data_IF_310679636285
#
_entry.id   IF_310679636285
#
_cell.length_a   1.000
_cell.length_b   1.000
_cell.length_c   1.000
_cell.angle_alpha   90.00
_cell.angle_beta   90.00
_cell.angle_gamma   90.00
#
_symmetry.space_group_name_H-M   'P 1'
#
loop_
_entity.id
_entity.type
_entity.pdbx_description
1 polymer ?
#
# COMPACT_ATOMS: atom_id res chain seq x y z
N UNK A 1 -18.79 2.62 10.61
CA UNK A 1 -17.69 1.71 11.41
C UNK A 1 -18.05 1.56 12.84
N UNK A 2 -18.27 2.77 13.50
CA UNK A 2 -18.58 2.14 14.78
C UNK A 2 -19.76 2.21 15.47
N UNK A 3 -20.68 2.27 14.21
CA UNK A 3 -22.29 2.04 14.27
C UNK A 3 -23.10 0.92 14.37
N UNK A 4 -22.03 -0.68 14.03
CA UNK A 4 -22.42 -1.70 14.05
C UNK A 4 -21.95 -2.88 14.41
N UNK A 5 -21.52 -2.91 15.85
CA UNK A 5 -21.59 -3.84 17.23
C UNK A 5 -19.83 -4.08 16.61
N UNK A 6 -18.83 -3.50 16.28
CA UNK A 6 -17.61 -4.15 16.38
C UNK A 6 -16.38 -3.46 17.58
N UNK A 7 -16.07 -4.19 18.16
CA UNK A 7 -14.85 -4.07 19.32
C UNK A 7 -13.64 -3.12 18.73
N UNK A 8 -13.28 -3.10 17.46
CA UNK A 8 -12.19 -2.48 17.21
C UNK A 8 -12.28 -3.29 15.22
N UNK A 9 -11.02 -2.06 14.62
CA UNK A 9 -11.29 -2.10 13.18
C UNK A 9 -9.91 -2.48 12.58
N UNK A 10 -8.94 -2.76 11.58
CA UNK A 10 -7.76 -2.77 11.06
C UNK A 10 -7.60 -1.96 10.03
N UNK A 11 -7.03 -1.09 10.27
CA UNK A 11 -6.66 -0.35 8.93
C UNK A 11 -5.31 0.39 8.55
N UNK A 12 -5.16 0.41 7.73
CA UNK A 12 -3.64 1.43 6.89
C UNK A 12 -3.84 2.29 7.42
N UNK A 13 -2.43 3.19 7.53
CA UNK A 13 -1.82 4.03 8.31
C UNK A 13 -1.66 4.54 9.96
N UNK A 14 -1.83 5.65 10.23
CA UNK A 14 -1.64 5.57 11.84
C UNK A 14 -2.36 6.83 12.48
N UNK A 15 -3.22 7.51 11.58
CA UNK A 15 -3.99 8.89 11.94
C UNK A 15 -5.15 8.19 12.44
N UNK A 16 -5.63 8.64 14.02
CA UNK A 16 -6.83 8.48 15.02
C UNK A 16 -7.64 10.04 14.71
N UNK A 17 -8.59 9.40 14.84
CA UNK A 17 -10.30 10.48 15.44
C UNK A 17 -9.80 10.15 17.15
N UNK A 18 -10.00 11.66 17.16
CA UNK A 18 -10.35 11.93 18.74
C UNK A 18 -11.02 10.55 19.12
N UNK A 19 -10.39 10.71 20.63
CA UNK A 19 -11.28 9.11 21.77
C UNK A 19 -11.18 7.51 20.50
N UNK A 20 -9.45 7.67 20.09
CA UNK A 20 -9.58 6.17 19.39
C UNK A 20 -8.02 6.24 19.61
N UNK A 21 -7.55 4.77 20.33
CA UNK A 21 -6.69 4.10 20.32
C UNK A 21 -5.99 3.48 19.11
N UNK A 22 -4.55 3.94 18.31
CA UNK A 22 -4.15 3.33 17.39
C UNK A 22 -2.97 2.65 17.35
N UNK A 23 -2.95 1.07 17.48
CA UNK A 23 -1.82 0.29 17.49
C UNK A 23 -1.04 -0.42 16.53
N UNK A 24 -0.04 -0.63 16.10
CA UNK A 24 0.55 -0.74 15.00
C UNK A 24 0.41 -2.39 15.15
N UNK A 25 0.32 -2.90 14.37
CA UNK A 25 0.12 -4.40 13.76
C UNK A 25 0.72 -5.52 12.55
N UNK A 26 1.59 -4.47 11.86
CA UNK A 26 2.36 -4.79 11.09
C UNK A 26 3.65 -3.82 10.67
N UNK A 27 4.75 -4.40 9.95
CA UNK A 27 5.52 -3.63 9.59
C UNK A 27 5.43 -2.43 8.96
N UNK A 28 6.29 -1.17 9.05
CA UNK A 28 6.09 -0.77 7.82
C UNK A 28 6.04 -0.73 6.67
N UNK A 29 5.32 -0.66 5.60
CA UNK A 29 4.84 -0.86 4.45
C UNK A 29 5.22 0.19 3.33
N UNK A 30 5.11 -0.33 2.03
CA UNK A 30 5.89 0.15 0.39
C UNK A 30 5.12 -0.31 -0.66
N UNK A 31 4.87 0.57 -1.45
CA UNK A 31 4.19 0.10 -2.72
C UNK A 31 5.08 0.25 -3.50
N UNK A 32 5.32 -0.50 -4.48
CA UNK A 32 6.15 -0.66 -5.61
C UNK A 32 5.46 -0.46 -6.87
N UNK A 33 5.92 0.15 -7.65
CA UNK A 33 5.84 0.42 -9.71
C UNK A 33 6.18 -0.63 -10.26
N UNK A 34 5.37 -1.88 -11.01
CA UNK A 34 6.35 -2.42 -11.62
C UNK A 34 5.66 -3.73 -12.69
N UNK A 35 6.29 -3.97 -13.69
CA UNK A 35 5.88 -4.13 -15.13
C UNK A 35 7.01 -5.43 -15.19
N UNK A 36 6.54 -6.20 -16.68
CA UNK A 36 7.24 -7.42 -16.84
C UNK A 36 8.41 -6.67 -17.85
N UNK A 37 9.82 -7.38 -17.66
CA UNK A 37 10.58 -7.46 -18.59
C UNK A 37 9.90 -7.09 -20.56
N UNK A 38 8.79 -7.71 -20.62
CA UNK A 38 8.46 -8.19 -21.97
C UNK A 38 7.86 -6.54 -22.10
N UNK A 39 6.94 -6.17 -20.94
CA UNK A 39 6.76 -4.80 -21.34
C UNK A 39 7.77 -3.75 -21.63
N UNK A 40 8.73 -3.76 -21.27
CA UNK A 40 9.91 -2.45 -21.18
C UNK A 40 10.54 -2.81 -22.79
N UNK A 41 10.47 -3.87 -23.30
CA UNK A 41 11.36 -4.44 -24.67
C UNK A 41 11.03 -3.16 -25.63
N UNK A 42 10.17 -2.77 -26.22
CA UNK A 42 9.94 -1.29 -26.90
C UNK A 42 9.32 -0.10 -26.06
N UNK A 43 9.61 -0.11 -24.47
CA UNK A 43 9.61 0.94 -23.86
C UNK A 43 10.42 1.57 -22.92
N UNK A 44 10.56 2.47 -22.26
CA UNK A 44 11.41 3.03 -21.72
C UNK A 44 10.73 3.05 -20.35
N UNK A 45 11.45 2.84 -19.59
CA UNK A 45 11.66 2.83 -18.01
C UNK A 45 10.72 4.28 -17.64
N UNK A 46 10.10 4.65 -16.87
CA UNK A 46 9.58 5.87 -16.53
C UNK A 46 10.83 6.64 -15.17
N UNK A 47 10.94 7.57 -15.09
CA UNK A 47 12.23 7.70 -14.69
C UNK A 47 11.37 9.19 -12.84
N UNK A 48 10.34 9.52 -13.64
CA UNK A 48 9.24 10.39 -12.43
C UNK A 48 7.72 10.01 -12.64
N UNK A 49 7.08 9.95 -11.40
CA UNK A 49 5.75 9.76 -11.67
C UNK A 49 5.12 10.47 -12.88
N UNK A 50 5.04 11.57 -13.43
CA UNK A 50 4.99 11.91 -14.62
C UNK A 50 4.77 11.40 -15.72
N UNK A 51 5.97 10.98 -15.91
CA UNK A 51 6.62 9.52 -17.34
C UNK A 51 5.15 9.07 -17.42
N UNK A 52 4.02 8.53 -16.73
CA UNK A 52 3.13 7.51 -16.37
C UNK A 52 1.99 7.67 -17.15
N UNK A 53 2.18 8.51 -18.20
CA UNK A 53 1.22 9.70 -19.13
C UNK A 53 1.47 9.10 -20.22
N UNK A 54 2.77 7.92 -20.10
CA UNK A 54 3.42 7.52 -21.65
C UNK A 54 3.20 6.06 -21.38
N UNK A 55 2.80 5.43 -20.44
CA UNK A 55 2.76 4.23 -19.78
C UNK A 55 1.23 3.56 -19.92
N UNK A 56 0.96 3.00 -20.33
CA UNK A 56 -0.42 1.72 -19.90
C UNK A 56 -0.08 1.30 -18.50
N UNK A 57 -0.94 1.68 -17.42
CA UNK A 57 -1.12 1.22 -16.66
C UNK A 57 -2.28 0.36 -16.38
N UNK A 58 -2.16 -0.46 -15.51
CA UNK A 58 -3.14 -1.67 -14.74
C UNK A 58 -3.88 -0.91 -13.79
N UNK A 59 -5.27 -0.44 -13.69
CA UNK A 59 -6.14 0.48 -12.59
C UNK A 59 -6.63 -0.40 -11.75
N UNK A 60 -6.45 -0.15 -10.32
CA UNK A 60 -6.87 -0.92 -8.72
C UNK A 60 -8.51 -0.23 -8.70
N UNK A 61 -9.62 -0.58 -9.53
CA UNK A 61 -10.84 -0.33 -8.52
C UNK A 61 -10.90 -0.66 -7.21
N UNK A 62 -11.07 0.31 -6.22
CA UNK A 62 -11.06 -0.31 -4.75
C UNK A 62 -13.02 -0.11 -4.56
N UNK A 63 -13.19 -1.22 -3.93
CA UNK A 63 -14.45 -2.01 -3.71
C UNK A 63 -15.59 -0.75 -2.74
N UNK A 64 -15.13 -0.21 -2.19
CA UNK A 64 -15.46 0.72 -0.70
C UNK A 64 -15.46 1.91 -1.23
N UNK A 65 -14.66 2.59 -1.84
CA UNK A 65 -14.70 4.01 -2.54
C UNK A 65 -15.19 4.24 -3.68
N UNK A 66 -15.50 3.17 -4.81
CA UNK A 66 -16.22 3.44 -5.85
C UNK A 66 -15.01 4.21 -6.65
N UNK A 67 -14.43 4.10 -6.59
CA UNK A 67 -13.24 5.05 -7.61
C UNK A 67 -12.27 4.34 -7.82
N UNK A 68 -11.45 4.84 -8.83
CA UNK A 68 -9.91 3.91 -9.00
C UNK A 68 -9.16 4.56 -8.33
N UNK A 69 -8.34 3.76 -7.61
CA UNK A 69 -6.91 4.17 -6.79
C UNK A 69 -6.17 4.91 -7.57
N UNK A 70 -6.11 6.38 -6.81
CA UNK A 70 -5.29 7.00 -7.07
C UNK A 70 -3.65 7.04 -6.82
N UNK A 71 -2.85 6.84 -7.90
CA UNK A 71 -1.29 6.47 -7.49
C UNK A 71 -0.73 7.64 -6.65
N UNK A 72 -0.13 7.30 -5.62
CA UNK A 72 0.47 8.09 -3.97
C UNK A 72 1.65 8.10 -4.16
N UNK A 73 2.83 9.01 -4.71
CA UNK A 73 4.08 9.39 -4.41
C UNK A 73 4.80 10.37 -3.97
N UNK A 74 5.63 10.01 -3.02
CA UNK A 74 6.26 10.84 -2.58
C UNK A 74 7.65 11.12 -2.51
N UNK A 75 8.52 12.40 -2.74
CA UNK A 75 9.85 12.78 -3.33
C UNK A 75 10.38 13.11 -2.37
N UNK A 76 10.87 13.55 -1.27
CA UNK A 76 11.37 14.37 0.36
C UNK A 76 9.91 15.05 0.52
N UNK A 77 9.22 15.02 1.26
CA UNK A 77 7.82 15.13 1.34
C UNK A 77 6.85 15.75 0.26
N UNK A 78 7.28 15.75 -0.77
CA UNK A 78 6.46 16.52 -1.86
C UNK A 78 5.40 15.64 -2.79
N UNK A 79 4.40 15.25 -2.12
CA UNK A 79 3.48 14.49 -2.60
C UNK A 79 2.87 15.04 -3.89
N UNK A 80 2.96 13.78 -4.81
CA UNK A 80 2.18 13.49 -6.53
C UNK A 80 1.55 12.62 -6.19
N UNK A 81 0.42 13.16 -7.13
CA UNK A 81 -1.07 11.90 -7.06
C UNK A 81 -1.18 11.97 -8.78
N UNK A 82 -1.01 10.63 -9.02
CA UNK A 82 -1.33 10.10 -10.53
C UNK A 82 -2.40 9.71 -10.69
N UNK A 83 -3.20 10.01 -12.04
CA UNK A 83 -4.51 9.27 -11.89
C UNK A 83 -4.14 8.72 -13.55
N UNK A 84 -3.86 7.86 -13.85
CA UNK A 84 -2.93 6.67 -14.74
C UNK A 84 -4.12 6.37 -15.42
N UNK A 85 -3.86 5.57 -17.00
CA UNK A 85 -4.81 5.75 -17.84
C UNK A 85 -4.46 4.36 -18.14
N UNK A 86 -5.16 3.22 -18.43
CA UNK A 86 -4.71 1.71 -19.17
C UNK A 86 -6.27 1.05 -19.46
N UNK A 87 -6.25 0.06 -20.13
CA UNK A 87 -7.03 -0.80 -20.93
C UNK A 87 -7.79 -1.85 -19.35
N UNK A 88 -6.92 -1.85 -18.43
CA UNK A 88 -7.62 -3.34 -17.76
C UNK A 88 -7.75 -2.22 -16.42
N UNK A 89 -8.85 -2.58 -16.01
CA UNK A 89 -9.21 -2.43 -14.32
C UNK A 89 -9.70 -3.61 -13.22
N UNK A 90 -9.07 -3.94 -13.00
CA UNK A 90 -9.50 -4.79 -11.15
C UNK A 90 -9.42 -4.71 -10.44
N UNK A 91 -10.23 -5.08 -9.57
CA UNK A 91 -10.68 -5.14 -8.25
C UNK A 91 -10.37 -5.99 -6.81
N UNK A 92 -9.17 -6.85 -7.83
CA UNK A 92 -8.21 -7.55 -6.89
C UNK A 92 -6.96 -7.60 -7.44
N UNK A 93 -5.90 -7.45 -6.05
CA UNK A 93 -4.69 -7.05 -6.16
C UNK A 93 -3.69 -8.31 -6.72
N UNK A 94 -4.26 -9.37 -6.60
CA UNK A 94 -3.53 -10.72 -7.20
C UNK A 94 -3.71 -10.17 -9.01
N UNK A 95 -5.04 -10.51 -9.76
CA UNK A 95 -5.21 -10.03 -10.97
C UNK A 95 -4.53 -8.80 -11.86
N UNK A 96 -4.17 -7.69 -10.51
CA UNK A 96 -3.49 -6.60 -11.16
C UNK A 96 -1.88 -7.20 -11.43
N UNK A 97 -1.55 -7.85 -10.09
CA UNK A 97 -0.21 -8.96 -10.49
C UNK A 97 0.07 -9.24 -11.71
N UNK A 98 -1.26 -10.58 -11.98
CA UNK A 98 -1.00 -11.22 -13.14
C UNK A 98 -0.65 -10.74 -14.22
N UNK A 99 -1.42 -9.84 -13.92
CA UNK A 99 -1.40 -8.69 -15.44
C UNK A 99 -0.51 -8.43 -15.97
N UNK A 100 0.78 -8.14 -15.00
CA UNK A 100 1.62 -7.25 -14.65
C UNK A 100 2.65 -7.88 -15.15
N UNK A 101 2.25 -9.54 -14.81
CA UNK A 101 3.54 -10.54 -15.00
C UNK A 101 3.39 -10.47 -17.14
N UNK A 102 2.28 -10.73 -16.55
CA UNK A 102 1.94 -10.98 -18.47
C UNK A 102 2.34 -9.66 -19.44
N UNK A 103 2.65 -8.98 -18.87
CA UNK A 103 3.10 -7.80 -19.57
C UNK A 103 1.81 -6.65 -20.30
N UNK A 104 0.66 -6.75 -19.76
CA UNK A 104 -0.42 -6.02 -19.97
C UNK A 104 -0.06 -4.15 -19.70
N UNK A 105 0.87 -4.00 -18.81
CA UNK A 105 1.04 -2.71 -17.93
C UNK A 105 2.11 -2.79 -16.62
N UNK A 106 2.02 -1.38 -16.66
CA UNK A 106 2.52 -1.39 -15.15
C UNK A 106 1.62 -1.08 -13.71
N UNK A 107 1.16 -2.06 -12.81
CA UNK A 107 0.81 -2.14 -11.32
C UNK A 107 1.55 -1.33 -10.45
N UNK A 108 0.21 -0.83 -9.80
CA UNK A 108 1.17 -0.26 -8.34
C UNK A 108 0.36 -1.22 -7.36
N UNK A 109 1.43 -1.80 -6.56
CA UNK A 109 1.14 -2.87 -5.36
C UNK A 109 2.07 -2.85 -4.13
N UNK A 110 1.47 -3.28 -3.35
CA UNK A 110 2.59 -3.11 -1.77
C UNK A 110 3.64 -4.24 -2.53
N UNK A 111 4.50 -3.99 -2.04
CA UNK A 111 5.90 -3.88 -2.35
C UNK A 111 6.14 -5.53 -1.84
N UNK A 112 5.64 -6.04 -0.90
CA UNK A 112 5.63 -7.57 -0.06
C UNK A 112 4.84 -8.23 -1.32
N UNK A 113 4.16 -7.86 -2.09
CA UNK A 113 3.58 -9.24 -2.57
C UNK A 113 4.14 -9.26 -4.25
N UNK A 114 4.98 -8.16 -4.74
CA UNK A 114 6.39 -8.60 -6.02
C UNK A 114 7.34 -8.37 -5.39
N UNK A 115 7.56 -8.92 -4.14
CA UNK A 115 9.20 -9.10 -4.22
C UNK A 115 9.71 -10.31 -4.44
N UNK A 116 9.31 -11.02 -4.25
CA UNK A 116 9.92 -12.61 -4.74
C UNK A 116 10.09 -12.61 -6.79
N UNK A 117 8.91 -11.81 -6.93
CA UNK A 117 9.00 -11.73 -8.96
C UNK A 117 9.90 -10.79 -9.30
N UNK A 118 10.28 -9.79 -7.91
CA UNK A 118 11.08 -8.97 -8.96
C UNK A 118 12.75 -9.71 -8.89
N UNK A 119 13.05 -10.34 -7.17
CA UNK A 119 13.74 -11.23 -7.04
C UNK A 119 14.07 -11.97 -7.96
N UNK A 120 13.45 -13.05 -8.88
CA UNK A 120 13.84 -13.54 -9.96
C UNK A 120 13.29 -13.08 -10.94
N UNK A 121 13.41 -11.59 -11.33
CA UNK A 121 13.50 -10.93 -12.31
C UNK A 121 12.24 -10.88 -13.44
N UNK A 122 11.26 -11.65 -12.76
CA UNK A 122 10.23 -11.58 -13.39
C UNK A 122 9.30 -10.04 -13.28
N UNK A 123 9.31 -9.63 -12.90
CA UNK A 123 9.02 -7.95 -12.75
C UNK A 123 10.26 -6.98 -12.30
N UNK A 124 10.11 -6.00 -13.14
CA UNK A 124 11.45 -4.93 -13.21
C UNK A 124 10.50 -3.42 -11.80
N UNK A 125 10.96 -3.17 -11.08
CA UNK A 125 11.14 -2.02 -9.95
C UNK A 125 10.77 -0.98 -10.80
N UNK A 126 10.11 0.15 -11.12
CA UNK A 126 10.36 1.03 -11.35
C UNK A 126 10.03 2.35 -10.52
N UNK A 127 10.29 3.82 -10.51
CA UNK A 127 9.65 4.92 -9.59
C UNK A 127 10.13 4.51 -8.29
N UNK A 128 11.50 3.72 -7.90
CA UNK A 128 11.36 3.42 -6.58
C UNK A 128 11.68 4.61 -5.40
N UNK A 129 12.64 5.35 -5.79
CA UNK A 129 12.77 6.65 -5.16
C UNK A 129 11.57 7.55 -4.89
N UNK A 130 10.51 7.47 -5.89
CA UNK A 130 8.81 8.00 -5.08
C UNK A 130 7.92 7.41 -4.40
N UNK A 131 8.23 6.26 -3.50
CA UNK A 131 7.07 5.60 -3.38
C UNK A 131 8.28 5.11 -1.78
N UNK A 132 7.86 5.98 -1.01
CA UNK A 132 8.64 6.09 0.69
C UNK A 132 7.52 5.02 1.82
N UNK A 133 8.12 4.52 2.39
CA UNK A 133 7.92 3.97 3.39
C UNK A 133 6.59 4.30 4.12
N UNK A 134 5.54 3.66 4.41
CA UNK A 134 4.23 4.49 5.48
C UNK A 134 3.85 3.90 6.46
N UNK A 135 3.44 3.86 7.03
CA UNK A 135 2.86 2.84 8.75
C UNK A 135 2.06 1.94 8.35
N UNK A 136 2.16 0.57 8.22
CA UNK A 136 1.28 -0.08 8.19
C UNK A 136 0.04 -0.61 8.60
N UNK A 137 -0.63 -1.64 9.02
CA UNK A 137 -1.57 -2.16 9.21
C UNK A 137 -1.41 -1.63 10.75
N UNK A 138 -2.26 -0.37 11.47
CA UNK A 138 -2.99 -1.00 12.92
C UNK A 138 -4.27 -1.15 13.27
N UNK A 139 -4.31 -1.75 14.31
CA UNK A 139 -5.58 -1.65 15.20
C UNK A 139 -6.52 -0.96 15.98
N UNK A 140 -7.36 -0.22 15.40
CA UNK A 140 -8.22 0.70 15.74
C UNK A 140 -9.52 0.24 16.84
N UNK A 141 -9.13 1.01 17.95
CA UNK A 141 -10.64 1.11 19.10
C UNK A 141 -10.90 2.46 19.91
N UNK A 142 -11.90 2.51 20.35
CA UNK A 142 -12.13 3.30 21.01
C UNK A 142 -11.27 3.48 22.30
N UNK A 143 -10.52 4.43 23.45
CA UNK A 143 -9.76 4.62 24.41
C UNK A 143 -10.83 4.48 25.26
N UNK A 144 -11.72 4.42 25.26
CA UNK A 144 -13.10 5.02 26.70
C UNK A 144 -14.00 3.69 27.05
N UNK A 145 -13.77 2.82 26.51
CA UNK A 145 -15.16 1.53 26.49
C UNK A 145 -14.20 0.52 27.59
N UNK A 146 -15.06 -0.05 28.50
CA UNK A 146 -15.01 -1.00 29.62
C UNK A 146 -14.95 -2.16 28.07
N UNK A 147 -13.63 -2.05 27.56
CA UNK A 147 -13.21 -3.26 26.83
C UNK A 147 -13.42 -4.80 27.81
N UNK A 148 -13.93 -6.14 27.05
CA UNK A 148 -14.10 -7.55 27.60
C UNK A 148 -12.88 -7.71 28.23
N UNK A 149 -12.55 -8.88 29.15
CA UNK A 149 -11.20 -9.19 28.83
C UNK A 149 -10.46 -10.18 27.93
N UNK A 150 -11.41 -10.43 26.75
CA UNK A 150 -11.21 -11.34 25.81
C UNK A 150 -10.46 -10.01 24.85
N UNK A 151 -11.09 -8.86 25.09
CA UNK A 151 -11.00 -8.00 23.54
C UNK A 151 -9.27 -7.58 24.59
N UNK A 152 -8.98 -6.84 25.80
CA UNK A 152 -8.01 -6.68 26.27
C UNK A 152 -6.76 -7.72 25.99
N UNK A 153 -6.53 -9.13 26.24
CA UNK A 153 -5.89 -10.31 25.56
C UNK A 153 -5.75 -9.69 24.16
N UNK A 154 -6.74 -9.69 23.62
CA UNK A 154 -5.99 -9.43 22.06
C UNK A 154 -4.96 -8.30 21.70
N UNK A 155 -5.50 -6.80 22.28
CA UNK A 155 -4.68 -5.70 22.20
C UNK A 155 -3.46 -5.67 22.61
N UNK A 156 -3.10 -7.05 23.75
CA UNK A 156 -1.55 -7.56 24.56
C UNK A 156 -1.18 -8.29 23.37
N UNK A 157 -1.74 -9.36 22.38
CA UNK A 157 -0.95 -9.95 21.92
C UNK A 157 -0.66 -9.62 20.25
N UNK A 158 -1.35 -8.97 19.84
CA UNK A 158 -1.35 -8.08 18.57
C UNK A 158 -0.29 -7.27 17.92
N UNK A 159 0.17 -5.93 19.24
CA UNK A 159 1.32 -5.37 18.60
C UNK A 159 2.50 -5.68 17.98
N UNK A 160 2.52 -5.28 16.57
CA UNK A 160 4.19 -5.56 16.01
C UNK A 160 5.25 -5.18 16.89
N UNK A 161 6.11 -6.24 17.35
CA UNK A 161 7.52 -6.40 18.11
C UNK A 161 7.98 -6.33 16.57
N UNK A 162 9.05 -4.95 16.51
CA UNK A 162 9.68 -5.23 15.03
C UNK A 162 11.50 -5.84 15.52
N UNK A 163 12.05 -6.91 14.76
CA UNK A 163 13.11 -7.05 14.89
C UNK A 163 14.31 -6.00 14.92
N UNK A 164 15.67 -6.13 15.45
CA UNK A 164 16.40 -5.50 15.59
C UNK A 164 16.80 -4.94 14.34
N UNK A 165 16.73 -3.86 13.41
CA UNK A 165 17.12 -3.22 12.34
C UNK A 165 15.76 -2.53 11.79
N UNK A 166 14.50 -2.77 11.72
CA UNK A 166 13.41 -2.06 11.24
C UNK A 166 13.14 -0.64 11.37
N UNK A 167 13.53 0.20 12.56
CA UNK A 167 12.87 0.82 12.87
C UNK A 167 12.93 2.33 11.69
N UNK A 168 11.54 2.83 11.38
CA UNK A 168 11.01 3.51 10.57
C UNK A 168 11.71 5.07 10.59
N UNK A 169 12.09 5.88 10.01
CA UNK A 169 12.53 7.77 9.95
C UNK A 169 10.85 8.18 10.42
N UNK A 170 10.97 8.72 11.79
CA UNK A 170 9.77 9.60 12.32
C UNK A 170 9.54 10.63 10.88
N UNK A 171 7.83 10.75 11.01
CA UNK A 171 7.24 11.73 10.51
C UNK A 171 7.17 12.84 11.09
N UNK A 172 7.97 14.02 10.99
CA UNK A 172 8.21 15.45 11.66
C UNK A 172 6.84 15.94 11.43
N UNK A 173 6.09 16.26 12.37
CA UNK A 173 4.55 16.98 12.62
C UNK A 173 4.84 18.54 11.61
#
# INVERSE_FOLDING_TARGET
>A
MVAERFDAGVRLGGIVAKDMVAVPIGPTMRMAVVGSPSYFEARTKPRTPQDLVSHICINHRLPTLGGLYVWEFDEGGRETRVRVEGQLTFNDAAMLLRAALDGFGLAYLPEDMVRAHIDEGRLIRVLERWCDRFPGYHLYYPSRRQHSPAFALLVEALPYRPSVGERPRAVSD
#
